data_IF_438993246745
#
_entry.id   IF_438993246745
#
_cell.length_a   1.000
_cell.length_b   1.000
_cell.length_c   1.000
_cell.angle_alpha   90.00
_cell.angle_beta   90.00
_cell.angle_gamma   90.00
#
_symmetry.space_group_name_H-M   'P 1'
#
loop_
_entity.id
_entity.type
_entity.pdbx_description
1 polymer ?
#
# COMPACT_ATOMS: atom_id res chain seq x y z
N UNK A 1 -0.79 10.12 -26.20
CA UNK A 1 -1.95 10.08 -26.67
C UNK A 1 -2.12 9.17 -27.77
N UNK A 2 -2.54 7.11 -27.99
CA UNK A 2 -3.22 6.85 -29.13
C UNK A 2 -4.58 6.93 -29.47
N UNK A 3 -5.09 7.87 -30.52
CA UNK A 3 -6.09 7.67 -30.39
C UNK A 3 -7.11 6.53 -30.79
N UNK A 4 -7.68 6.92 -30.24
CA UNK A 4 -8.82 5.58 -29.95
C UNK A 4 -9.71 5.25 -31.01
N UNK A 5 -9.78 4.64 -31.86
CA UNK A 5 -10.30 4.65 -33.04
C UNK A 5 -12.14 4.58 -32.80
N UNK A 6 -12.09 4.24 -31.77
CA UNK A 6 -13.60 4.16 -31.18
C UNK A 6 -14.48 4.98 -31.19
N UNK A 7 -15.42 5.15 -32.00
CA UNK A 7 -16.68 5.86 -31.95
C UNK A 7 -17.35 5.83 -30.48
N UNK A 8 -18.01 7.01 -30.46
CA UNK A 8 -18.54 6.89 -28.67
C UNK A 8 -19.80 6.38 -28.77
N UNK A 9 -20.29 5.88 -29.54
CA UNK A 9 -21.27 5.06 -29.29
C UNK A 9 -21.18 3.28 -29.62
N UNK A 10 -19.84 3.19 -30.01
CA UNK A 10 -19.06 1.70 -29.93
C UNK A 10 -19.63 0.95 -28.71
N UNK A 11 -19.19 2.00 -27.68
CA UNK A 11 -19.44 0.56 -26.44
C UNK A 11 -20.91 0.41 -25.96
N UNK A 12 -22.09 0.91 -26.60
CA UNK A 12 -23.42 0.30 -26.59
C UNK A 12 -23.68 -0.70 -27.53
N UNK A 13 -22.43 -1.19 -28.72
CA UNK A 13 -22.68 -2.29 -29.46
C UNK A 13 -22.04 -3.68 -29.14
N UNK A 14 -20.87 -3.17 -28.86
CA UNK A 14 -19.58 -3.85 -28.45
C UNK A 14 -19.45 -3.93 -27.14
N UNK A 15 -18.76 -4.82 -26.74
CA UNK A 15 -17.75 -4.87 -25.58
C UNK A 15 -16.76 -4.43 -25.35
N UNK A 16 -16.56 -3.58 -24.49
CA UNK A 16 -15.33 -2.34 -24.55
C UNK A 16 -15.05 -2.53 -23.01
N UNK A 17 -14.02 -3.19 -22.94
CA UNK A 17 -13.14 -3.92 -21.45
C UNK A 17 -12.49 -2.63 -21.10
N UNK A 18 -12.33 -2.82 -19.61
CA UNK A 18 -11.67 -1.65 -19.02
C UNK A 18 -10.04 -1.61 -19.45
N UNK A 19 -9.18 -1.30 -20.41
CA UNK A 19 -7.86 -1.39 -20.43
C UNK A 19 -7.13 -0.72 -19.40
N UNK A 20 -7.30 0.47 -18.65
CA UNK A 20 -6.62 1.48 -17.72
C UNK A 20 -6.00 1.10 -16.93
N UNK A 21 -5.96 0.01 -16.72
CA UNK A 21 -5.31 -0.65 -15.50
C UNK A 21 -4.01 -1.15 -15.84
N UNK A 22 -3.96 -2.00 -16.85
CA UNK A 22 -3.22 -2.78 -17.86
C UNK A 22 -2.04 -1.78 -18.51
N UNK A 23 -2.67 -1.11 -19.36
CA UNK A 23 -1.99 -0.52 -20.53
C UNK A 23 -1.24 0.55 -19.87
N UNK A 24 0.19 0.08 -20.55
CA UNK A 24 1.40 0.95 -20.44
C UNK A 24 2.11 0.47 -19.08
N UNK A 25 1.18 0.60 -18.05
CA UNK A 25 1.85 0.41 -17.00
C UNK A 25 1.71 -0.95 -15.96
N UNK A 26 0.82 -1.91 -16.45
CA UNK A 26 -0.14 -2.95 -15.99
C UNK A 26 0.92 -3.78 -14.87
N UNK A 27 2.09 -4.13 -15.34
CA UNK A 27 3.09 -4.63 -14.48
C UNK A 27 3.48 -3.87 -12.88
N UNK A 28 3.38 -2.78 -12.67
CA UNK A 28 3.41 -2.09 -12.01
C UNK A 28 2.74 -2.44 -11.42
N UNK A 29 1.36 -1.93 -11.74
CA UNK A 29 0.15 -2.22 -10.68
C UNK A 29 0.53 -3.83 -9.78
N UNK A 30 0.75 -4.65 -10.83
CA UNK A 30 0.65 -6.11 -10.15
C UNK A 30 1.71 -6.51 -9.63
N UNK A 31 2.93 -5.86 -9.64
CA UNK A 31 3.99 -5.71 -8.75
C UNK A 31 3.72 -5.28 -7.32
N UNK A 32 3.13 -3.97 -7.44
CA UNK A 32 2.34 -3.31 -6.24
C UNK A 32 1.40 -4.00 -5.58
N UNK A 33 0.47 -4.52 -6.10
CA UNK A 33 -0.74 -5.27 -4.89
C UNK A 33 0.11 -6.11 -4.58
N UNK A 34 1.13 -7.10 -5.38
CA UNK A 34 1.25 -8.43 -5.03
C UNK A 34 2.59 -8.37 -3.33
N UNK A 35 3.49 -7.71 -3.77
CA UNK A 35 4.45 -7.34 -2.59
C UNK A 35 4.06 -6.32 -1.55
N UNK A 36 2.56 -5.83 -2.14
CA UNK A 36 1.95 -4.76 -0.69
C UNK A 36 1.38 -6.31 -0.03
N UNK A 37 0.46 -6.85 -0.46
CA UNK A 37 -0.08 -8.14 -0.01
C UNK A 37 1.06 -8.93 0.83
N UNK A 38 1.76 -9.62 -0.01
CA UNK A 38 3.08 -10.16 0.21
C UNK A 38 3.58 -9.65 1.51
N UNK A 39 3.93 -8.91 1.83
CA UNK A 39 5.12 -7.82 2.59
C UNK A 39 3.58 -8.14 4.10
N UNK A 40 2.57 -7.49 3.79
CA UNK A 40 1.06 -7.39 4.90
C UNK A 40 0.93 -9.13 5.21
N UNK A 41 1.04 -9.84 4.60
CA UNK A 41 1.16 -11.45 5.24
C UNK A 41 1.93 -11.86 6.06
N UNK A 42 3.66 -11.44 5.56
CA UNK A 42 4.95 -11.72 6.59
C UNK A 42 4.95 -11.31 7.88
N UNK A 43 4.08 -9.71 7.74
CA UNK A 43 3.81 -8.94 8.81
C UNK A 43 3.23 -9.88 9.80
N UNK A 44 1.80 -9.81 9.51
CA UNK A 44 0.57 -10.48 10.13
C UNK A 44 1.40 -11.67 11.40
N UNK A 45 1.70 -13.13 9.78
CA UNK A 45 2.21 -13.77 10.39
C UNK A 45 3.20 -13.63 11.20
N UNK A 46 4.16 -13.16 11.11
CA UNK A 46 5.39 -12.81 12.62
C UNK A 46 4.60 -12.22 13.70
N UNK A 47 3.52 -11.63 13.81
CA UNK A 47 3.15 -11.19 14.61
C UNK A 47 2.65 -12.24 15.82
N UNK A 48 1.85 -12.83 15.16
CA UNK A 48 1.40 -14.22 15.95
C UNK A 48 2.50 -14.88 16.11
N UNK A 49 3.49 -15.24 15.64
CA UNK A 49 4.81 -16.14 15.97
C UNK A 49 5.86 -15.29 16.82
N UNK A 50 5.32 -13.90 17.08
CA UNK A 50 6.52 -13.24 18.16
C UNK A 50 8.05 -13.24 17.34
N UNK A 51 8.20 -13.30 15.79
CA UNK A 51 9.37 -13.32 14.82
C UNK A 51 9.61 -12.09 14.52
N UNK A 52 9.81 -10.83 15.07
CA UNK A 52 10.52 -9.45 15.26
C UNK A 52 11.16 -9.07 13.62
N UNK A 53 12.36 -9.68 13.67
CA UNK A 53 12.85 -9.41 12.02
C UNK A 53 11.59 -9.49 11.20
N UNK A 54 10.88 -10.07 11.08
CA UNK A 54 9.71 -10.54 10.31
C UNK A 54 8.57 -9.64 9.98
N UNK A 55 8.07 -8.85 11.58
CA UNK A 55 7.96 -7.49 11.48
C UNK A 55 8.37 -6.51 10.87
N UNK A 56 9.86 -6.00 10.79
CA UNK A 56 10.43 -5.12 10.24
C UNK A 56 10.61 -5.73 8.46
N UNK A 57 10.11 -6.49 8.17
CA UNK A 57 10.61 -6.95 6.74
C UNK A 57 9.09 -7.19 6.08
N UNK A 58 8.65 -7.42 6.77
CA UNK A 58 7.00 -7.26 6.35
C UNK A 58 6.64 -6.54 6.16
N UNK A 59 6.75 -5.36 7.08
CA UNK A 59 6.28 -3.78 7.07
C UNK A 59 7.16 -3.18 6.04
N UNK A 60 8.29 -3.13 5.82
CA UNK A 60 8.93 -2.45 4.84
C UNK A 60 8.80 -2.66 3.28
N UNK A 61 8.18 -4.28 3.42
CA UNK A 61 8.27 -4.91 1.93
C UNK A 61 6.98 -4.08 1.47
N UNK A 62 6.15 -3.74 2.86
CA UNK A 62 4.47 -3.70 2.55
C UNK A 62 4.45 -2.39 1.60
N UNK A 63 5.11 -1.31 2.50
CA UNK A 63 4.71 -0.07 2.30
C UNK A 63 5.71 0.33 1.64
N UNK A 64 7.26 0.23 2.06
CA UNK A 64 8.54 1.11 1.03
C UNK A 64 8.50 0.32 -0.52
N UNK A 65 9.03 -0.87 -0.74
CA UNK A 65 8.90 -1.51 -1.52
C UNK A 65 6.93 -1.62 -2.57
N UNK A 66 6.39 -2.20 -1.78
CA UNK A 66 5.20 -1.92 -2.42
C UNK A 66 4.53 -0.51 -2.61
N UNK A 67 4.60 0.58 -1.48
CA UNK A 67 4.30 2.03 -1.97
C UNK A 67 4.81 2.57 -3.01
N UNK A 68 5.95 2.37 -3.15
CA UNK A 68 7.18 3.36 -3.79
C UNK A 68 6.54 2.88 -5.84
N UNK A 69 6.29 0.97 -5.54
CA UNK A 69 6.10 0.78 -6.95
C UNK A 69 4.70 1.24 -7.36
N UNK A 70 3.28 1.38 -6.33
CA UNK A 70 2.12 2.08 -6.43
C UNK A 70 2.22 3.88 -7.07
N UNK A 71 3.46 4.38 -6.24
CA UNK A 71 3.37 5.84 -6.61
C UNK A 71 4.09 6.00 -8.27
N UNK A 72 5.28 5.03 -8.79
CA UNK A 72 5.35 4.76 -10.02
C UNK A 72 4.83 4.50 -10.64
N UNK A 73 3.38 3.58 -10.74
CA UNK A 73 2.36 3.18 -11.43
C UNK A 73 1.63 5.08 -11.79
N UNK A 74 1.61 5.22 -10.64
CA UNK A 74 0.11 7.21 -10.89
C UNK A 74 0.70 7.92 -11.50
N UNK A 75 -0.35 8.25 -12.14
CA UNK A 75 0.04 9.35 -13.13
C UNK A 75 0.13 10.62 -12.67
N UNK A 76 -0.23 11.06 -11.23
CA UNK A 76 0.28 12.24 -10.53
C UNK A 76 0.43 11.80 -9.34
N UNK A 77 2.11 11.50 -8.92
CA UNK A 77 2.14 10.71 -7.76
C UNK A 77 1.85 11.97 -6.71
N UNK A 78 2.29 13.31 -6.84
CA UNK A 78 2.43 14.65 -5.86
C UNK A 78 1.22 14.94 -5.50
N UNK A 79 0.00 14.68 -6.38
CA UNK A 79 -1.19 14.77 -5.94
C UNK A 79 -2.01 13.88 -5.23
N UNK A 80 -1.58 12.45 -5.27
CA UNK A 80 -1.86 11.47 -4.38
C UNK A 80 -2.37 11.61 -3.07
N UNK A 81 -1.52 12.52 -2.42
CA UNK A 81 -2.10 13.18 -0.55
C UNK A 81 -3.69 13.82 -0.64
N UNK A 82 -3.59 14.02 -1.70
CA UNK A 82 -5.54 14.47 -1.79
C UNK A 82 -6.89 13.44 -1.62
N UNK A 83 -6.24 12.05 -1.77
CA UNK A 83 -7.21 10.94 -2.01
C UNK A 83 -7.55 10.72 0.12
N UNK A 84 -6.86 11.16 0.43
CA UNK A 84 -6.73 11.60 2.49
C UNK A 84 -8.20 12.63 2.68
N UNK A 85 -8.51 13.73 1.59
CA UNK A 85 -9.19 14.62 2.02
C UNK A 85 -10.81 14.08 1.86
N UNK A 86 -10.69 13.09 1.36
CA UNK A 86 -12.53 12.19 0.95
C UNK A 86 -12.42 11.16 1.01
N UNK A 87 -12.51 10.64 2.35
CA UNK A 87 -12.45 9.15 2.95
C UNK A 87 -13.41 8.27 2.17
N UNK A 88 -14.84 8.78 2.30
CA UNK A 88 -16.16 8.16 1.76
C UNK A 88 -16.43 8.25 0.00
N UNK A 89 -15.11 8.90 -0.64
CA UNK A 89 -15.60 9.14 -1.99
C UNK A 89 -15.61 7.96 -2.90
N UNK A 90 -14.79 6.86 -2.27
CA UNK A 90 -14.51 5.85 -3.45
C UNK A 90 -14.03 4.46 -2.29
N UNK A 91 -13.93 3.11 -2.78
CA UNK A 91 -13.73 2.14 -2.05
C UNK A 91 -11.66 2.32 -2.15
N UNK A 92 -10.91 3.02 -3.24
CA UNK A 92 -9.75 2.94 -3.23
C UNK A 92 -9.47 4.19 -2.06
N UNK A 93 -10.32 5.34 -1.63
CA UNK A 93 -9.94 6.21 -0.37
C UNK A 93 -9.95 5.53 0.50
N UNK A 94 -11.30 4.61 0.53
CA UNK A 94 -11.33 3.88 2.24
C UNK A 94 -10.03 3.14 2.32
N UNK A 95 -9.95 2.39 1.56
CA UNK A 95 -8.98 1.76 0.85
C UNK A 95 -7.35 2.33 2.05
N UNK A 96 -7.13 3.06 1.50
CA UNK A 96 -6.08 4.87 1.92
C UNK A 96 -5.99 4.52 2.89
N UNK A 97 -7.11 4.70 3.62
CA UNK A 97 -7.03 4.99 5.12
C UNK A 97 -6.67 4.44 5.86
N UNK A 98 -7.11 2.57 5.66
CA UNK A 98 -6.62 1.29 6.10
C UNK A 98 -5.07 1.06 6.06
N UNK A 99 -4.57 1.35 4.92
CA UNK A 99 -3.28 1.62 4.63
C UNK A 99 -2.29 1.94 5.34
N UNK A 100 -2.38 3.78 5.59
CA UNK A 100 -2.00 4.38 6.26
C UNK A 100 -2.20 4.71 8.14
N UNK A 101 -3.27 3.49 8.29
CA UNK A 101 -3.49 3.17 9.55
C UNK A 101 -2.61 2.01 10.09
N UNK A 102 -2.63 1.10 9.04
CA UNK A 102 -1.09 0.12 9.03
C UNK A 102 0.34 0.67 9.26
N UNK A 103 0.16 1.80 8.35
CA UNK A 103 1.41 1.95 8.10
C UNK A 103 2.12 2.96 9.63
N UNK A 104 0.85 3.72 10.24
CA UNK A 104 1.57 4.00 11.71
C UNK A 104 1.67 3.59 12.23
N UNK A 105 0.70 2.74 12.79
CA UNK A 105 0.50 1.56 13.83
C UNK A 105 1.56 1.00 13.78
N UNK A 106 1.90 0.17 12.52
CA UNK A 106 2.73 -0.95 12.02
C UNK A 106 4.51 -0.06 12.59
N UNK A 107 4.65 1.53 12.26
CA UNK A 107 5.84 2.37 12.66
C UNK A 107 6.50 1.99 13.83
N UNK A 108 4.96 2.62 14.88
CA UNK A 108 5.41 2.46 16.55
C UNK A 108 5.24 0.84 16.97
N UNK A 109 5.22 -0.21 16.26
CA UNK A 109 5.21 -1.58 16.64
C UNK A 109 6.22 -2.11 16.10
N UNK A 110 7.08 -1.77 15.07
CA UNK A 110 8.85 -2.20 14.68
C UNK A 110 9.69 -1.31 15.46
N UNK A 111 9.48 0.04 15.84
CA UNK A 111 10.29 0.61 15.78
C UNK A 111 11.23 0.46 17.38
N UNK A 112 10.80 -0.39 17.97
CA UNK A 112 11.40 -1.17 18.94
C UNK A 112 12.32 -2.58 18.62
N UNK A 113 12.04 -2.90 17.40
CA UNK A 113 13.03 -3.69 16.90
C UNK A 113 14.53 -3.07 16.32
N UNK A 114 14.04 -1.98 16.48
CA UNK A 114 15.78 -1.17 15.67
C UNK A 114 16.12 -0.04 17.15
N UNK A 115 15.29 0.44 17.71
CA UNK A 115 15.58 1.88 18.75
C UNK A 115 15.39 0.86 20.32
N UNK A 116 16.05 0.69 20.57
CA UNK A 116 16.25 0.60 22.15
C UNK A 116 15.52 1.53 23.21
N UNK A 117 15.32 0.86 24.27
CA UNK A 117 15.04 2.35 25.33
C UNK A 117 13.25 3.07 24.94
N UNK A 118 12.68 2.29 23.95
CA UNK A 118 11.12 2.98 23.74
C UNK A 118 10.33 3.04 24.99
N UNK A 119 9.48 3.76 25.93
CA UNK A 119 8.81 3.36 26.17
C UNK A 119 8.07 2.60 26.77
N UNK A 120 7.30 2.31 25.20
CA UNK A 120 6.67 0.91 24.91
C UNK A 120 7.05 -0.34 24.46
N UNK A 121 8.52 -0.45 24.50
CA UNK A 121 9.09 -1.65 24.34
C UNK A 121 9.28 -2.26 25.85
N UNK A 122 8.49 -3.42 26.15
CA UNK A 122 8.55 -4.09 27.36
C UNK A 122 9.98 -4.04 28.23
N UNK A 123 10.99 -3.91 26.90
CA UNK A 123 12.42 -3.58 27.99
C UNK A 123 12.82 -2.38 28.81
N UNK A 124 11.60 -0.81 28.57
CA UNK A 124 12.15 0.48 29.12
C UNK A 124 12.05 -0.03 30.47
N UNK A 125 13.38 1.00 31.38
CA UNK A 125 13.26 1.41 32.42
C UNK A 125 12.63 2.22 33.04
N UNK A 126 11.77 2.61 32.32
CA UNK A 126 11.17 4.03 32.89
C UNK A 126 9.81 3.69 33.40
N UNK A 127 9.58 2.60 32.99
CA UNK A 127 8.00 1.82 33.98
C UNK A 127 8.73 1.13 34.70
N UNK A 128 9.70 0.72 35.17
CA UNK A 128 10.55 -0.18 36.62
C UNK A 128 10.62 0.37 37.75
#
# INVERSE_FOLDING_TARGET
MKTSRLMSYEWMVQHTPQEEWIEGKGILLWLAFFFSEIGAGIYFVSIFLDFKPGWLMGWLVSLVLGGFIHLAFLGKPLRTWRIFLRPASSEISRGMWVVLLFAVIGFFQVLPVVVSGLPWSGDSSVLK
#
